data_IF_011650538523
#
_entry.id   IF_011650538523
#
_cell.length_a   1.000
_cell.length_b   1.000
_cell.length_c   1.000
_cell.angle_alpha   90.00
_cell.angle_beta   90.00
_cell.angle_gamma   90.00
#
_symmetry.space_group_name_H-M   'P 1'
#
loop_
_entity.id
_entity.type
_entity.pdbx_description
1 polymer ?
#
# COMPACT_ATOMS: atom_id res chain seq x y z
N UNK A 1 1.65 12.24 -27.76
CA UNK A 1 2.52 11.82 -27.39
C UNK A 1 2.71 12.02 -25.65
N UNK A 2 2.09 13.14 -25.03
CA UNK A 2 2.35 13.61 -23.68
C UNK A 2 1.84 12.21 -22.66
N UNK A 3 0.74 11.98 -23.04
CA UNK A 3 -0.21 10.85 -22.35
C UNK A 3 0.42 9.76 -21.94
N UNK A 4 1.15 9.41 -23.51
CA UNK A 4 2.14 8.00 -23.18
C UNK A 4 2.59 7.86 -22.05
N UNK A 5 3.74 9.16 -22.00
CA UNK A 5 4.88 9.53 -21.59
C UNK A 5 4.03 9.43 -19.81
N UNK A 6 3.47 10.16 -19.87
CA UNK A 6 2.32 10.15 -18.20
C UNK A 6 1.93 8.83 -17.86
N UNK A 7 1.48 7.94 -18.70
CA UNK A 7 0.99 6.62 -18.22
C UNK A 7 2.63 5.53 -17.78
N UNK A 8 3.60 5.65 -18.99
CA UNK A 8 4.57 5.07 -18.51
C UNK A 8 5.80 5.51 -17.35
N UNK A 9 5.37 7.09 -17.07
CA UNK A 9 5.91 7.74 -15.48
C UNK A 9 5.09 7.21 -14.15
N UNK A 10 3.59 7.20 -14.37
CA UNK A 10 3.18 6.02 -13.97
C UNK A 10 2.84 4.79 -13.42
N UNK A 11 3.30 4.38 -14.68
CA UNK A 11 3.84 2.90 -14.04
C UNK A 11 5.35 2.43 -13.71
N UNK A 12 5.83 3.51 -14.09
CA UNK A 12 7.37 3.47 -13.11
C UNK A 12 6.85 3.46 -12.13
N UNK A 13 6.65 4.93 -11.47
CA UNK A 13 6.32 5.11 -10.08
C UNK A 13 5.67 3.83 -9.61
N UNK A 14 4.88 3.41 -9.65
CA UNK A 14 4.20 2.34 -9.47
C UNK A 14 4.82 0.80 -8.59
N UNK A 15 5.64 0.29 -9.86
CA UNK A 15 6.74 -0.54 -9.58
C UNK A 15 7.69 -0.35 -9.42
N UNK A 16 8.34 1.25 -9.11
CA UNK A 16 9.24 1.53 -8.28
C UNK A 16 8.93 1.57 -7.26
N UNK A 17 7.84 2.25 -6.55
CA UNK A 17 7.85 2.59 -5.16
C UNK A 17 6.71 1.56 -4.49
N UNK A 18 6.59 0.60 -5.08
CA UNK A 18 5.49 -0.88 -4.36
C UNK A 18 6.40 -1.86 -4.23
N UNK A 19 7.22 -2.43 -5.27
CA UNK A 19 7.88 -3.27 -4.99
C UNK A 19 9.64 -2.94 -4.82
N UNK A 20 10.13 -2.29 -6.03
CA UNK A 20 11.66 -2.45 -5.76
C UNK A 20 12.03 -1.12 -4.80
N UNK A 21 11.53 -0.90 -4.15
CA UNK A 21 11.74 0.55 -2.76
C UNK A 21 11.78 -0.22 -1.76
N UNK A 22 10.93 -1.23 -1.68
CA UNK A 22 10.14 -2.04 -0.36
C UNK A 22 11.50 -3.00 -0.53
N UNK A 23 11.88 -3.40 -1.45
CA UNK A 23 12.31 -4.92 -1.86
C UNK A 23 14.33 -4.36 -1.02
N UNK A 24 14.82 -2.88 -1.47
CA UNK A 24 15.75 -2.48 -1.54
C UNK A 24 16.27 -2.45 0.06
N UNK A 25 14.66 -1.38 0.49
CA UNK A 25 14.87 -0.66 1.27
C UNK A 25 14.91 -2.13 2.55
N UNK A 26 14.17 -3.20 2.38
CA UNK A 26 13.82 -4.16 3.15
C UNK A 26 15.64 -4.81 3.47
N UNK A 27 15.64 -5.20 2.06
CA UNK A 27 17.01 -5.34 2.30
C UNK A 27 18.40 -5.03 2.96
N UNK A 28 18.34 -3.57 2.59
CA UNK A 28 19.29 -2.75 3.55
C UNK A 28 18.88 -2.41 4.98
N UNK A 29 17.47 -2.75 5.13
CA UNK A 29 17.19 -2.48 6.83
C UNK A 29 17.44 -4.03 7.64
N UNK A 30 17.74 -5.02 7.07
CA UNK A 30 18.49 -6.30 7.13
C UNK A 30 20.01 -6.14 7.70
N UNK A 31 20.22 -5.65 6.45
CA UNK A 31 22.17 -5.30 6.51
C UNK A 31 22.44 -4.23 7.48
N UNK A 32 21.96 -2.62 7.73
CA UNK A 32 22.21 -2.30 8.43
C UNK A 32 22.04 -2.44 10.11
N UNK A 33 20.46 -3.00 10.19
CA UNK A 33 20.63 -3.87 11.91
C UNK A 33 21.27 -4.21 12.18
N UNK A 34 21.88 -5.10 10.81
CA UNK A 34 23.13 -6.67 11.78
C UNK A 34 24.00 -5.70 11.73
N UNK A 35 24.62 -5.31 10.80
CA UNK A 35 26.15 -4.36 11.16
C UNK A 35 26.11 -3.52 12.63
N UNK A 36 25.00 -2.47 12.58
CA UNK A 36 25.09 -1.56 13.50
C UNK A 36 24.71 -2.41 15.00
N UNK A 37 23.58 -3.18 14.86
CA UNK A 37 22.76 -3.68 16.55
C UNK A 37 23.92 -5.40 16.81
N UNK A 38 23.16 -6.02 15.75
CA UNK A 38 23.46 -7.32 15.80
C UNK A 38 24.82 -7.69 16.38
N UNK A 39 26.37 -6.94 15.54
CA UNK A 39 27.57 -7.18 15.30
C UNK A 39 28.09 -6.50 16.59
N UNK A 40 27.36 -5.53 17.32
CA UNK A 40 28.13 -4.73 18.51
C UNK A 40 27.62 -5.60 19.82
N UNK A 41 26.04 -6.05 19.79
CA UNK A 41 26.08 -6.35 20.68
C UNK A 41 26.44 -7.87 21.08
N UNK A 42 27.08 -8.28 21.91
CA UNK A 42 27.73 -9.45 22.08
C UNK A 42 26.84 -10.33 22.23
N UNK A 43 25.57 -10.68 23.03
CA UNK A 43 24.38 -11.66 23.17
C UNK A 43 23.63 -11.66 21.96
N UNK A 44 23.90 -10.66 21.10
CA UNK A 44 22.90 -10.91 19.76
C UNK A 44 24.09 -11.51 18.35
N UNK A 45 25.14 -11.26 18.59
CA UNK A 45 25.73 -11.69 18.19
C UNK A 45 26.39 -13.58 18.03
N UNK A 46 26.05 -13.65 19.52
CA UNK A 46 26.60 -14.93 19.86
C UNK A 46 25.27 -15.81 19.25
N UNK A 47 24.22 -15.19 19.02
CA UNK A 47 23.00 -16.39 18.09
C UNK A 47 22.99 -16.35 16.91
N UNK A 48 23.60 -14.77 16.32
CA UNK A 48 23.44 -14.83 14.92
C UNK A 48 24.72 -14.34 14.56
N UNK A 49 26.08 -15.43 14.41
CA UNK A 49 27.15 -15.01 13.42
C UNK A 49 27.00 -14.61 12.60
N UNK A 50 26.17 -15.20 11.87
CA UNK A 50 26.70 -14.46 10.30
C UNK A 50 25.00 -13.48 9.88
N UNK A 51 25.23 -13.01 9.31
CA UNK A 51 24.57 -12.09 8.43
C UNK A 51 23.09 -13.05 7.63
N UNK A 52 23.51 -13.99 7.59
CA UNK A 52 22.76 -15.37 6.55
C UNK A 52 21.57 -15.85 7.52
N UNK A 53 22.20 -16.09 8.93
CA UNK A 53 21.19 -16.73 9.91
C UNK A 53 20.08 -15.96 10.53
N UNK A 54 20.80 -14.33 10.61
CA UNK A 54 19.61 -13.29 10.97
C UNK A 54 18.98 -12.99 10.12
N UNK A 55 18.87 -13.04 8.92
CA UNK A 55 18.21 -12.55 7.81
C UNK A 55 17.14 -13.79 7.43
N UNK A 56 17.29 -15.12 7.51
CA UNK A 56 16.42 -15.99 7.67
C UNK A 56 15.88 -15.75 8.70
N UNK A 57 16.28 -15.83 9.71
CA UNK A 57 15.04 -15.79 11.35
C UNK A 57 14.59 -14.82 11.77
N UNK A 58 14.95 -13.17 11.08
CA UNK A 58 14.51 -12.18 11.24
C UNK A 58 13.51 -12.34 9.28
N UNK A 59 13.15 -13.05 9.33
CA UNK A 59 11.98 -12.92 8.11
C UNK A 59 11.25 -13.97 8.06
N UNK A 60 11.71 -14.74 9.04
CA UNK A 60 10.57 -15.83 9.11
C UNK A 60 9.64 -15.40 10.40
N UNK A 61 10.09 -14.34 10.94
CA UNK A 61 9.47 -14.01 12.14
C UNK A 61 8.47 -12.96 12.05
N UNK A 62 9.48 -11.61 11.12
CA UNK A 62 8.74 -10.36 10.14
C UNK A 62 7.53 -10.51 9.65
N UNK A 63 7.73 -11.55 8.68
CA UNK A 63 6.42 -11.66 7.63
C UNK A 63 5.59 -11.72 8.97
N UNK A 64 5.22 -12.70 9.38
CA UNK A 64 3.88 -13.27 10.14
C UNK A 64 3.40 -12.36 11.08
N UNK A 65 4.58 -11.80 11.35
CA UNK A 65 3.77 -10.39 12.37
C UNK A 65 3.91 -9.41 11.84
N UNK A 66 3.95 -8.93 10.76
CA UNK A 66 3.59 -8.00 9.57
C UNK A 66 2.01 -8.58 9.01
N UNK A 67 2.19 -9.40 8.84
CA UNK A 67 0.41 -9.99 8.10
C UNK A 67 -0.17 -9.57 9.24
N UNK A 68 -0.42 -10.13 10.24
CA UNK A 68 -1.13 -10.19 11.72
C UNK A 68 -1.17 -8.79 11.92
N UNK A 69 -0.22 -7.90 12.26
CA UNK A 69 -0.53 -6.40 12.13
C UNK A 69 -1.32 -5.73 11.37
N UNK A 70 -0.94 -6.29 9.87
CA UNK A 70 -1.47 -5.91 9.18
C UNK A 70 -3.29 -6.52 9.01
N UNK A 71 -3.61 -7.28 8.87
CA UNK A 71 -4.68 -7.84 9.72
C UNK A 71 -5.66 -7.23 10.17
N UNK A 72 -5.17 -7.01 11.65
CA UNK A 72 -6.00 -6.29 12.96
C UNK A 72 -5.96 -4.60 11.92
N UNK A 73 -4.86 -4.12 11.78
CA UNK A 73 -5.36 -2.68 10.96
C UNK A 73 -6.29 -2.81 9.94
N UNK A 74 -5.84 -3.92 9.23
CA UNK A 74 -7.39 -3.93 8.39
C UNK A 74 -8.80 -4.25 8.28
N UNK A 75 -8.75 -5.03 9.93
CA UNK A 75 -10.20 -5.28 10.45
C UNK A 75 -10.76 -4.61 11.31
N UNK A 76 -9.80 -3.69 12.28
CA UNK A 76 -10.24 -2.60 13.23
C UNK A 76 -9.54 -1.38 13.53
N UNK A 77 -8.38 -1.01 12.10
CA UNK A 77 -7.13 -0.25 12.17
C UNK A 77 -7.52 1.32 11.18
N UNK A 78 -6.69 2.40 11.12
CA UNK A 78 -6.59 2.93 10.37
C UNK A 78 -7.25 2.82 8.92
N UNK A 79 -6.84 1.75 8.63
CA UNK A 79 -7.38 1.47 7.04
C UNK A 79 -8.71 1.52 6.48
N UNK A 80 -9.50 1.06 7.06
CA UNK A 80 -11.20 1.02 7.29
C UNK A 80 -10.92 2.95 6.96
N UNK A 81 -10.81 3.39 7.99
CA UNK A 81 -10.73 4.76 7.87
C UNK A 81 -10.50 5.74 6.73
N UNK A 82 -8.98 5.55 6.48
CA UNK A 82 -8.34 6.20 5.64
C UNK A 82 -8.94 5.78 4.10
N UNK A 83 -9.78 4.78 3.59
CA UNK A 83 -10.21 4.20 2.23
C UNK A 83 -11.42 4.87 2.22
N UNK A 84 -12.39 4.92 3.50
CA UNK A 84 -13.45 5.67 3.57
C UNK A 84 -13.15 7.12 3.55
N UNK A 85 -12.25 7.66 3.87
CA UNK A 85 -12.24 9.14 3.69
C UNK A 85 -11.86 9.48 2.06
N UNK A 86 -10.96 8.80 1.61
CA UNK A 86 -10.34 8.78 0.63
C UNK A 86 -11.56 8.45 -0.95
N UNK A 87 -12.13 7.33 -0.39
CA UNK A 87 -13.54 7.24 -1.16
C UNK A 87 -14.21 8.60 -1.25
N UNK A 88 -14.87 9.24 -0.15
CA UNK A 88 -15.28 10.50 -0.03
C UNK A 88 -14.84 11.40 -0.24
N UNK A 89 -13.81 12.06 -0.17
CA UNK A 89 -13.29 12.70 -0.94
C UNK A 89 -12.67 12.66 -2.62
N UNK A 90 -12.95 11.22 -3.16
CA UNK A 90 -13.03 11.27 -4.63
C UNK A 90 -14.44 12.01 -5.35
N UNK A 91 -14.23 12.68 -6.15
CA UNK A 91 -15.42 12.98 -7.08
C UNK A 91 -16.20 12.33 -7.97
N UNK A 92 -15.80 11.63 -8.24
CA UNK A 92 -15.81 10.13 -9.24
C UNK A 92 -16.71 9.51 -8.63
N UNK A 93 -16.48 9.02 -7.21
CA UNK A 93 -17.19 8.15 -6.36
C UNK A 93 -18.35 8.71 -5.72
N UNK A 94 -18.37 9.86 -5.54
CA UNK A 94 -19.62 11.06 -5.22
C UNK A 94 -20.77 11.26 -5.95
N UNK A 95 -20.09 11.15 -7.36
CA UNK A 95 -21.25 11.59 -8.42
C UNK A 95 -21.47 9.93 -8.85
N UNK A 96 -20.78 8.67 -8.50
CA UNK A 96 -21.44 7.45 -8.85
C UNK A 96 -22.24 7.33 -7.97
N UNK A 97 -22.46 7.52 -6.69
CA UNK A 97 -23.18 7.11 -5.67
C UNK A 97 -24.17 7.86 -5.83
N UNK A 98 -24.01 9.53 -6.22
CA UNK A 98 -25.48 10.10 -6.66
C UNK A 98 -26.35 9.16 -7.98
N UNK A 99 -25.83 9.15 -8.89
CA UNK A 99 -25.81 8.53 -10.06
C UNK A 99 -27.06 7.19 -9.74
N UNK A 100 -26.33 6.11 -8.65
CA UNK A 100 -26.58 5.09 -8.19
C UNK A 100 -28.19 5.59 -7.64
N UNK A 101 -28.54 6.77 -6.49
CA UNK A 101 -29.59 7.38 -5.65
C UNK A 101 -30.24 7.45 -6.81
N UNK A 102 -29.95 7.68 -8.39
CA UNK A 102 -31.00 8.52 -8.66
C UNK A 102 -31.86 7.21 -9.51
N UNK A 103 -31.03 6.26 -10.13
CA UNK A 103 -31.84 5.28 -10.66
C UNK A 103 -32.14 4.41 -9.75
N UNK A 104 -32.27 4.15 -8.66
CA UNK A 104 -33.09 3.96 -7.48
C UNK A 104 -34.42 4.57 -7.07
N UNK A 105 -34.39 5.99 -7.70
CA UNK A 105 -35.79 6.51 -7.84
C UNK A 105 -36.24 6.89 -9.14
N UNK A 106 -35.84 5.89 -9.73
CA UNK A 106 -36.27 5.73 -11.57
C UNK A 106 -35.91 6.99 -12.09
N UNK A 107 -35.31 7.76 -11.39
CA UNK A 107 -34.35 9.32 -12.25
C UNK A 107 -33.70 9.18 -13.34
N UNK A 108 -33.86 8.33 -14.21
CA UNK A 108 -32.41 8.37 -15.25
C UNK A 108 -32.05 9.04 -15.48
N UNK A 109 -32.57 10.50 -16.00
CA UNK A 109 -32.26 11.22 -16.81
C UNK A 109 -30.94 12.07 -15.91
N UNK A 110 -31.17 12.00 -14.52
CA UNK A 110 -30.37 13.02 -13.66
C UNK A 110 -29.23 11.78 -13.28
N UNK A 111 -29.49 10.90 -13.44
CA UNK A 111 -27.95 9.66 -13.41
C UNK A 111 -27.26 9.79 -14.64
N UNK A 112 -27.57 10.11 -15.96
CA UNK A 112 -26.82 10.28 -16.99
C UNK A 112 -26.21 11.43 -17.27
N UNK A 113 -27.17 12.70 -16.46
CA UNK A 113 -26.28 14.20 -16.31
C UNK A 113 -24.69 14.42 -15.41
N UNK A 114 -25.01 13.48 -14.06
CA UNK A 114 -24.16 13.47 -13.38
C UNK A 114 -23.16 12.61 -13.83
N UNK A 115 -23.22 11.63 -14.80
CA UNK A 115 -21.89 10.55 -15.14
C UNK A 115 -21.63 11.29 -16.19
N UNK A 116 -22.36 12.25 -17.27
CA UNK A 116 -21.88 12.31 -18.59
C UNK A 116 -20.51 13.21 -18.68
N UNK A 117 -20.02 14.15 -17.40
CA UNK A 117 -18.48 14.66 -17.58
C UNK A 117 -17.48 13.58 -17.16
N UNK A 118 -17.74 12.41 -16.84
CA UNK A 118 -16.93 11.38 -16.64
C UNK A 118 -16.63 10.50 -18.18
N UNK A 119 -17.25 10.33 -19.32
CA UNK A 119 -17.54 9.61 -20.22
C UNK A 119 -16.69 10.37 -21.47
N UNK A 120 -16.61 11.68 -21.19
CA UNK A 120 -16.36 12.38 -22.41
C UNK A 120 -14.63 12.05 -23.24
#
# INVERSE_FOLDING_TARGET
MRSRILRYWSYFRRGHSVYLAFIISFLNFIVIQYRLVISYIQFLYSMFSHLIYFALSFIAVYIPVAIIIGWWDYKRGAVITDLTLSARANPYFRDLAYAMYFIAQDRKDEAVKVLEKWIS
#
